data_IF_809280016447
#
_entry.id   IF_809280016447
#
_cell.length_a   1.000
_cell.length_b   1.000
_cell.length_c   1.000
_cell.angle_alpha   90.00
_cell.angle_beta   90.00
_cell.angle_gamma   90.00
#
_symmetry.space_group_name_H-M   'P 1'
#
loop_
_entity.id
_entity.type
_entity.pdbx_description
1 polymer ?
#
# COMPACT_ATOMS: atom_id res chain seq x y z
N UNK A 1 10.54 -3.53 -17.83
CA UNK A 1 9.61 -2.31 -17.88
C UNK A 1 8.32 -2.68 -18.46
N UNK A 2 7.43 -2.52 -17.36
CA UNK A 2 6.10 -2.85 -17.38
C UNK A 2 5.46 -1.92 -19.05
N UNK A 3 4.70 -2.77 -19.92
CA UNK A 3 3.66 -2.09 -20.67
C UNK A 3 2.16 -1.46 -20.33
N UNK A 4 2.33 -0.63 -19.79
CA UNK A 4 1.19 -0.01 -18.67
C UNK A 4 0.28 0.50 -19.70
N UNK A 5 0.67 0.87 -21.02
CA UNK A 5 -0.28 1.25 -21.88
C UNK A 5 -1.22 -0.11 -22.62
N UNK A 6 -0.78 -0.99 -22.87
CA UNK A 6 -1.12 -2.33 -23.26
C UNK A 6 -1.98 -2.52 -22.02
N UNK A 7 -1.43 -2.79 -20.74
CA UNK A 7 -2.20 -2.72 -19.30
C UNK A 7 -3.42 -2.40 -19.34
N UNK A 8 -3.29 -1.21 -19.24
CA UNK A 8 -4.38 0.25 -19.30
C UNK A 8 -5.82 -0.29 -19.87
N UNK A 9 -5.46 -0.66 -21.75
CA UNK A 9 -6.55 -1.00 -22.68
C UNK A 9 -6.93 -2.12 -21.86
N UNK A 10 -5.93 -3.40 -21.68
CA UNK A 10 -7.35 -4.51 -21.29
C UNK A 10 -7.80 -4.24 -20.35
N UNK A 11 -7.11 -4.04 -19.14
CA UNK A 11 -8.27 -3.69 -17.82
C UNK A 11 -9.42 -2.87 -17.94
N UNK A 12 -9.21 -1.87 -18.70
CA UNK A 12 -10.07 -0.29 -19.09
C UNK A 12 -11.60 -1.43 -20.12
N UNK A 13 -10.98 -2.21 -21.07
CA UNK A 13 -12.19 -2.82 -21.93
C UNK A 13 -12.40 -3.91 -20.90
N UNK A 14 -12.28 -4.48 -20.33
CA UNK A 14 -12.15 -6.02 -18.99
C UNK A 14 -13.55 -5.56 -18.07
N UNK A 15 -13.47 -4.65 -17.48
CA UNK A 15 -13.85 -3.43 -16.51
C UNK A 15 -15.41 -3.42 -17.53
N UNK A 16 -15.38 -2.05 -18.84
CA UNK A 16 -16.12 -1.89 -19.50
C UNK A 16 -17.35 -3.03 -19.83
N UNK A 17 -16.63 -3.90 -20.29
CA UNK A 17 -17.52 -5.41 -20.32
C UNK A 17 -18.14 -6.50 -19.49
N UNK A 18 -17.05 -6.76 -18.59
CA UNK A 18 -16.91 -7.87 -17.77
C UNK A 18 -17.66 -7.14 -16.17
N UNK A 19 -17.90 -5.56 -16.10
CA UNK A 19 -18.26 -5.27 -14.68
C UNK A 19 -16.78 -4.83 -14.01
N UNK A 20 -15.41 -5.50 -14.00
CA UNK A 20 -14.55 -6.19 -13.24
C UNK A 20 -13.40 -6.66 -14.03
N UNK A 21 -12.23 -6.74 -13.24
CA UNK A 21 -11.00 -7.01 -13.36
C UNK A 21 -10.53 -7.71 -12.28
N UNK A 22 -9.40 -8.69 -12.38
CA UNK A 22 -9.15 -9.73 -11.68
C UNK A 22 -7.73 -9.94 -12.20
N UNK A 23 -6.20 -9.76 -11.52
CA UNK A 23 -5.15 -10.28 -11.57
C UNK A 23 -3.91 -10.41 -10.77
N UNK A 24 -2.80 -10.66 -11.22
CA UNK A 24 -1.89 -11.20 -9.97
C UNK A 24 -0.83 -9.79 -10.59
N UNK A 25 -0.51 -9.04 -9.54
CA UNK A 25 0.81 -8.00 -10.04
C UNK A 25 2.04 -8.78 -8.85
N UNK A 26 3.17 -8.30 -9.19
CA UNK A 26 4.37 -8.17 -8.18
C UNK A 26 4.59 -7.39 -6.97
N UNK A 27 5.35 -7.55 -5.96
CA UNK A 27 5.67 -6.69 -4.98
C UNK A 27 5.06 -5.22 -4.88
N UNK A 28 5.81 -4.73 -6.15
CA UNK A 28 5.54 -3.38 -6.56
C UNK A 28 4.25 -3.03 -7.22
N UNK A 29 3.06 -4.27 -7.35
CA UNK A 29 1.60 -3.79 -8.10
C UNK A 29 1.75 -3.68 -9.67
N UNK A 30 2.90 -4.22 -10.33
CA UNK A 30 2.78 -4.46 -11.80
C UNK A 30 2.46 -5.41 -11.81
N UNK A 31 1.45 -5.62 -13.00
CA UNK A 31 0.70 -6.46 -13.25
C UNK A 31 1.67 -7.58 -14.07
N UNK A 32 1.15 -8.61 -13.64
CA UNK A 32 2.07 -9.93 -14.17
C UNK A 32 0.86 -11.09 -14.98
N UNK A 33 -0.29 -11.14 -14.48
CA UNK A 33 -1.62 -11.91 -15.45
C UNK A 33 -2.54 -11.03 -15.20
N UNK A 34 -3.47 -11.60 -15.84
CA UNK A 34 -5.18 -11.69 -15.78
C UNK A 34 -5.68 -12.64 -15.08
N UNK A 35 -6.60 -12.78 -14.11
CA UNK A 35 -7.40 -14.17 -13.75
C UNK A 35 -8.38 -14.38 -14.30
N UNK A 36 -8.92 -15.63 -14.41
CA UNK A 36 -10.39 -15.67 -14.60
C UNK A 36 -11.34 -15.31 -13.76
N UNK A 37 -12.69 -15.03 -14.24
CA UNK A 37 -13.73 -14.80 -13.71
C UNK A 37 -13.80 -15.34 -11.81
N UNK A 38 -14.06 -15.21 -10.54
CA UNK A 38 -14.16 -15.77 -9.59
C UNK A 38 -15.40 -16.77 -9.75
N UNK A 39 -15.29 -17.64 -8.88
CA UNK A 39 -16.30 -18.72 -8.59
C UNK A 39 -17.41 -18.42 -8.01
N UNK A 40 -17.18 -17.42 -6.94
CA UNK A 40 -18.16 -16.46 -6.37
C UNK A 40 -17.76 -14.82 -6.20
N UNK A 41 -19.31 -14.22 -6.51
CA UNK A 41 -18.90 -12.76 -6.41
C UNK A 41 -18.39 -12.06 -5.90
N UNK A 42 -18.47 -12.74 -4.32
CA UNK A 42 -18.29 -11.92 -2.78
C UNK A 42 -17.15 -11.05 -2.90
N UNK A 43 -16.76 -9.87 -4.18
CA UNK A 43 -15.77 -8.89 -3.55
C UNK A 43 -16.67 -7.97 -2.45
N UNK A 44 -16.17 -7.60 -1.24
CA UNK A 44 -17.03 -6.54 -0.24
C UNK A 44 -16.89 -4.79 -0.94
N UNK A 45 -18.06 -4.55 -1.31
CA UNK A 45 -18.37 -3.36 -2.26
C UNK A 45 -17.75 -2.21 -0.79
N UNK A 46 -17.73 -2.10 0.29
CA UNK A 46 -17.81 -1.37 1.45
C UNK A 46 -16.55 -0.62 1.81
N UNK A 47 -16.48 0.32 2.19
CA UNK A 47 -15.06 1.16 1.90
C UNK A 47 -14.43 1.10 3.83
N UNK A 48 -15.05 0.69 4.78
CA UNK A 48 -14.76 0.88 5.50
C UNK A 48 -14.27 0.00 6.88
N UNK A 49 -14.07 -1.41 6.30
CA UNK A 49 -13.62 -2.24 7.17
C UNK A 49 -12.36 -2.87 6.27
N UNK A 50 -11.40 -2.82 6.96
CA UNK A 50 -10.23 -3.80 6.30
C UNK A 50 -10.11 -5.00 6.39
N UNK A 51 -11.08 -5.27 5.76
CA UNK A 51 -11.93 -6.59 5.71
C UNK A 51 -10.86 -7.40 4.90
N UNK A 52 -10.02 -8.29 4.89
CA UNK A 52 -9.29 -9.30 3.82
C UNK A 52 -9.65 -9.31 2.89
N UNK A 53 -9.47 -9.67 1.81
CA UNK A 53 -9.84 -10.02 0.36
C UNK A 53 -9.61 -11.34 0.52
N UNK A 54 -10.86 -12.00 0.40
CA UNK A 54 -10.81 -13.58 0.23
C UNK A 54 -11.63 -13.83 -1.46
N UNK A 55 -10.63 -14.04 -2.27
CA UNK A 55 -11.24 -14.80 -3.46
C UNK A 55 -11.18 -15.86 -4.52
N UNK A 56 -11.76 -16.78 -4.83
CA UNK A 56 -12.00 -17.85 -5.04
C UNK A 56 -11.87 -18.25 -6.96
N UNK A 57 -10.96 -18.87 -7.16
CA UNK A 57 -10.78 -18.85 -8.73
C UNK A 57 -10.78 -20.20 -9.21
N UNK A 58 -11.04 -20.82 -10.48
CA UNK A 58 -11.31 -22.28 -10.91
C UNK A 58 -9.75 -22.46 -11.07
N UNK A 59 -9.32 -23.58 -10.40
CA UNK A 59 -7.74 -23.87 -10.35
C UNK A 59 -7.17 -24.83 -11.53
N UNK A 60 -8.35 -25.16 -12.50
CA UNK A 60 -8.43 -25.24 -13.56
C UNK A 60 -8.82 -24.71 -14.58
N UNK A 61 -8.05 -25.14 -16.29
CA UNK A 61 -8.60 -23.79 -17.77
C UNK A 61 -9.44 -25.31 -18.22
N UNK A 62 -10.29 -24.52 -19.14
CA UNK A 62 -11.31 -25.38 -20.10
C UNK A 62 -10.52 -27.03 -20.30
N UNK A 63 -9.98 -26.99 -20.80
CA UNK A 63 -8.71 -27.56 -21.42
C UNK A 63 -8.58 -29.15 -20.71
N UNK A 64 -8.44 -28.82 -19.13
CA UNK A 64 -8.02 -29.59 -18.00
C UNK A 64 -6.61 -29.49 -17.46
N UNK A 65 -6.07 -28.00 -18.18
CA UNK A 65 -4.58 -27.52 -17.36
C UNK A 65 -4.71 -27.12 -16.15
N UNK A 66 -3.97 -27.52 -15.73
CA UNK A 66 -3.76 -26.58 -14.13
C UNK A 66 -3.56 -24.96 -14.74
N UNK A 67 -4.84 -23.83 -13.86
CA UNK A 67 -4.70 -22.32 -14.52
C UNK A 67 -3.07 -21.97 -13.70
N UNK A 68 -2.76 -21.07 -14.46
CA UNK A 68 -1.80 -19.97 -14.21
C UNK A 68 -1.52 -19.56 -12.62
N UNK A 69 -2.27 -19.51 -12.20
CA UNK A 69 -2.38 -19.14 -10.43
C UNK A 69 -2.31 -20.01 -9.76
N UNK A 70 -2.98 -21.18 -10.08
CA UNK A 70 -3.02 -22.23 -9.29
C UNK A 70 -1.18 -22.72 -9.47
N UNK A 71 -0.85 -22.77 -10.44
CA UNK A 71 0.10 -23.36 -11.07
C UNK A 71 1.84 -22.64 -9.82
N UNK A 72 1.26 -21.54 -9.79
CA UNK A 72 1.83 -20.18 -9.30
C UNK A 72 2.36 -20.21 -8.00
N UNK A 73 0.88 -20.16 -7.40
CA UNK A 73 0.62 -19.92 -5.80
C UNK A 73 0.81 -21.44 -4.54
N UNK A 74 0.60 -22.38 -5.54
CA UNK A 74 0.60 -23.85 -4.81
C UNK A 74 1.46 -24.35 -5.32
N UNK A 75 1.20 -25.07 -6.53
CA UNK A 75 1.79 -26.00 -6.92
C UNK A 75 3.49 -26.01 -7.66
N UNK A 76 3.72 -25.05 -7.89
CA UNK A 76 5.44 -24.93 -7.83
C UNK A 76 6.37 -24.88 -6.08
N UNK A 77 4.78 -24.57 -5.36
CA UNK A 77 5.61 -24.90 -3.84
C UNK A 77 5.59 -26.38 -3.44
N UNK A 78 5.02 -26.85 -4.00
CA UNK A 78 4.70 -28.91 -3.65
C UNK A 78 5.62 -29.51 -4.37
N UNK A 79 6.62 -28.79 -5.34
CA UNK A 79 8.09 -29.76 -5.43
C UNK A 79 9.35 -29.72 -4.67
N UNK A 80 8.61 -28.26 -3.65
CA UNK A 80 9.81 -28.39 -2.86
C UNK A 80 9.90 -28.35 -1.49
N UNK A 81 9.19 -29.80 -0.85
CA UNK A 81 9.01 -29.96 0.05
C UNK A 81 10.81 -30.70 0.88
N UNK A 82 10.17 -29.64 2.03
CA UNK A 82 11.54 -29.99 3.27
C UNK A 82 11.46 -31.26 4.00
N UNK A 83 12.17 -31.97 4.16
CA UNK A 83 12.27 -33.56 5.04
C UNK A 83 11.16 -33.28 6.29
N UNK A 84 10.80 -32.39 6.84
CA UNK A 84 9.80 -32.22 7.71
C UNK A 84 8.57 -32.34 7.00
N UNK A 85 8.29 -32.33 6.02
CA UNK A 85 6.74 -32.26 5.74
C UNK A 85 6.31 -31.33 5.24
N UNK A 86 6.88 -30.01 5.70
CA UNK A 86 6.31 -28.88 5.34
C UNK A 86 6.29 -28.19 4.32
N UNK A 87 5.83 -27.67 3.41
CA UNK A 87 5.34 -26.90 2.37
C UNK A 87 6.09 -25.40 2.50
N UNK A 88 7.24 -25.13 1.79
CA UNK A 88 7.57 -23.91 1.92
C UNK A 88 6.82 -22.81 1.77
N UNK A 89 6.55 -21.68 2.27
CA UNK A 89 5.65 -20.33 1.68
C UNK A 89 5.90 -20.37 0.09
N UNK A 90 5.08 -19.74 -0.58
CA UNK A 90 5.24 -19.27 -1.86
C UNK A 90 6.52 -18.37 -1.93
N UNK A 91 7.47 -18.49 -2.80
CA UNK A 91 8.44 -17.55 -2.85
C UNK A 91 8.05 -16.44 -4.25
N UNK A 92 7.96 -15.51 -3.21
CA UNK A 92 7.74 -14.75 -4.23
C UNK A 92 6.34 -13.29 -3.06
N UNK A 93 6.59 -11.99 -3.27
CA UNK A 93 5.70 -11.20 -2.82
C UNK A 93 4.52 -10.67 -3.51
N UNK A 94 3.53 -11.34 -3.65
CA UNK A 94 3.13 -11.05 -4.71
C UNK A 94 1.45 -10.14 -4.31
N UNK A 95 0.79 -9.36 -5.05
CA UNK A 95 -0.34 -9.01 -5.30
C UNK A 95 -1.94 -8.99 -5.62
N UNK A 96 -2.55 -9.34 -4.98
CA UNK A 96 -4.17 -9.97 -5.69
C UNK A 96 -4.38 -8.11 -6.36
N UNK A 97 -4.80 -8.12 -7.37
CA UNK A 97 -5.14 -6.86 -7.92
C UNK A 97 -6.61 -7.22 -8.56
N UNK A 98 -7.40 -5.67 -8.13
CA UNK A 98 -9.03 -5.58 -8.63
C UNK A 98 -9.23 -4.77 -9.17
N UNK A 99 -10.11 -4.48 -10.41
CA UNK A 99 -10.74 -3.40 -11.10
C UNK A 99 -11.46 -3.15 -11.17
N UNK A 100 -12.45 -2.27 -10.38
CA UNK A 100 -14.01 -2.01 -10.96
C UNK A 100 -14.27 -0.65 -11.28
N UNK A 101 -15.42 -0.52 -11.99
CA UNK A 101 -15.43 0.77 -12.36
C UNK A 101 -15.85 1.80 -11.18
N UNK A 102 -15.32 2.94 -11.62
CA UNK A 102 -15.55 4.12 -10.92
C UNK A 102 -16.32 5.33 -11.17
N UNK A 103 -16.11 6.62 -10.58
CA UNK A 103 -16.55 7.64 -11.23
C UNK A 103 -16.53 8.32 -12.74
N UNK A 104 -16.99 8.44 -13.46
CA UNK A 104 -17.13 9.41 -14.44
C UNK A 104 -16.03 8.58 -15.71
N UNK A 105 -16.56 7.03 -15.53
CA UNK A 105 -15.94 6.08 -16.60
C UNK A 105 -14.67 5.44 -16.37
N UNK A 106 -14.26 5.95 -14.98
CA UNK A 106 -12.64 5.97 -14.90
C UNK A 106 -12.71 4.48 -14.21
N UNK A 107 -11.78 3.67 -14.16
CA UNK A 107 -11.51 2.20 -13.34
C UNK A 107 -11.02 2.78 -12.45
N UNK A 108 -11.28 2.28 -10.85
CA UNK A 108 -10.49 1.96 -9.56
C UNK A 108 -10.31 0.70 -9.57
N UNK A 109 -8.58 0.72 -9.31
CA UNK A 109 -7.64 -0.20 -8.48
C UNK A 109 -7.80 -0.64 -7.22
N UNK A 110 -8.42 -1.83 -6.78
CA UNK A 110 -7.91 -2.18 -5.44
C UNK A 110 -6.85 -3.41 -5.11
N UNK A 111 -6.91 -3.98 -4.08
CA UNK A 111 -6.54 -5.07 -4.00
C UNK A 111 -5.21 -5.32 -2.79
N UNK A 112 -4.37 -6.35 -2.97
CA UNK A 112 -3.89 -6.38 -1.59
C UNK A 112 -2.72 -7.19 -1.43
N UNK A 113 -1.54 -7.52 -0.65
CA UNK A 113 -0.84 -8.47 -0.59
C UNK A 113 -1.33 -9.53 0.00
N UNK A 114 -0.55 -10.69 -1.29
CA UNK A 114 -1.14 -12.13 -0.78
C UNK A 114 -0.58 -12.78 0.50
N UNK A 115 -1.22 -13.16 1.28
CA UNK A 115 -1.07 -13.45 2.62
C UNK A 115 -1.04 -15.26 2.31
N UNK A 116 -1.50 -15.56 1.87
CA UNK A 116 -1.78 -16.91 1.62
C UNK A 116 -2.87 -17.58 0.71
N UNK A 117 -2.39 -18.80 0.00
CA UNK A 117 -3.72 -19.33 -1.07
C UNK A 117 -4.15 -20.66 -0.28
N UNK A 118 -5.00 -20.84 -0.63
CA UNK A 118 -5.64 -22.52 -0.09
C UNK A 118 -6.02 -23.22 -1.51
N UNK A 119 -5.94 -24.19 -1.49
CA UNK A 119 -5.96 -25.19 -3.02
C UNK A 119 -7.01 -26.53 -2.24
N UNK A 120 -8.25 -26.85 -3.17
CA UNK A 120 -8.78 -27.85 -2.72
C UNK A 120 -9.58 -28.87 -4.09
N UNK A 121 -8.75 -30.48 -3.72
CA UNK A 121 -8.60 -31.42 -4.56
C UNK A 121 -9.33 -32.03 -4.38
N UNK A 122 -11.14 -31.92 -4.63
CA UNK A 122 -11.77 -33.02 -4.36
C UNK A 122 -11.59 -34.22 -4.58
N UNK A 123 -11.50 -34.43 -5.52
CA UNK A 123 -11.36 -35.44 -6.82
C UNK A 123 -9.90 -36.63 -6.05
N UNK A 124 -9.22 -35.85 -5.46
CA UNK A 124 -7.75 -36.38 -4.85
C UNK A 124 -7.08 -37.14 -6.03
N UNK A 125 -7.12 -36.38 -7.33
CA UNK A 125 -6.18 -36.43 -8.64
C UNK A 125 -4.77 -35.98 -9.04
N UNK A 126 -4.85 -35.32 -7.84
CA UNK A 126 -3.39 -34.19 -7.30
C UNK A 126 -3.55 -32.82 -8.03
N UNK A 127 -4.22 -32.65 -8.63
CA UNK A 127 -4.82 -31.20 -9.10
C UNK A 127 -6.18 -30.75 -8.69
N UNK A 128 -5.76 -29.59 -8.21
CA UNK A 128 -6.75 -28.52 -7.18
C UNK A 128 -8.03 -28.19 -8.65
N UNK A 129 -9.06 -28.40 -8.02
CA UNK A 129 -10.40 -27.86 -8.87
C UNK A 129 -10.85 -26.27 -8.68
N UNK A 130 -10.49 -25.84 -6.97
CA UNK A 130 -10.81 -24.53 -6.95
C UNK A 130 -9.38 -23.98 -5.95
N UNK A 131 -8.98 -22.88 -6.44
CA UNK A 131 -8.16 -22.31 -5.30
C UNK A 131 -8.32 -20.77 -5.11
N UNK A 132 -8.32 -20.60 -3.79
CA UNK A 132 -8.82 -19.28 -2.68
C UNK A 132 -7.57 -18.96 -2.66
N UNK A 133 -7.77 -17.05 -3.10
CA UNK A 133 -6.56 -16.16 -2.24
C UNK A 133 -7.06 -15.52 -1.29
N UNK A 134 -5.96 -15.51 -0.41
CA UNK A 134 -6.54 -14.44 0.59
C UNK A 134 -5.15 -13.09 0.43
N UNK A 135 -5.97 -11.70 0.47
CA UNK A 135 -4.87 -10.76 0.62
C UNK A 135 -5.09 -10.28 1.61
N UNK A 136 -3.86 -9.21 1.98
CA UNK A 136 -4.38 -7.81 3.07
C UNK A 136 -4.78 -6.86 2.15
N UNK A 137 -6.18 -6.22 2.49
CA UNK A 137 -6.48 -4.76 1.30
C UNK A 137 -5.45 -3.57 1.44
N UNK A 138 -5.28 -2.95 0.19
CA UNK A 138 -4.03 -1.91 0.01
C UNK A 138 -4.58 -0.51 1.46
N UNK A 139 -5.56 -0.61 1.99
CA UNK A 139 -6.19 -0.13 2.83
C UNK A 139 -5.25 -0.59 3.95
N UNK A 140 -4.95 -1.37 4.37
CA UNK A 140 -3.75 -1.66 5.46
C UNK A 140 -2.78 -1.05 5.57
N UNK A 141 -2.24 -0.44 4.40
CA UNK A 141 -1.18 0.39 4.23
C UNK A 141 -0.82 1.44 5.38
N UNK A 142 -2.53 1.88 5.90
CA UNK A 142 -2.66 2.61 6.99
C UNK A 142 -1.83 1.90 8.14
N UNK A 143 -2.24 0.72 8.95
CA UNK A 143 -1.95 0.05 10.05
C UNK A 143 -0.24 -0.25 9.85
N UNK A 144 0.61 0.32 8.40
CA UNK A 144 1.94 -0.24 8.44
C UNK A 144 2.67 1.11 8.79
N UNK A 145 2.29 2.04 8.29
CA UNK A 145 2.91 3.55 8.56
C UNK A 145 2.74 4.30 9.96
N UNK A 146 3.93 4.64 10.51
CA UNK A 146 4.02 5.28 11.79
C UNK A 146 3.56 6.72 12.06
N UNK A 147 2.53 7.38 12.48
CA UNK A 147 2.37 8.26 12.75
C UNK A 147 3.45 9.24 13.50
N UNK A 148 4.48 9.69 12.66
CA UNK A 148 5.50 10.61 13.07
C UNK A 148 5.39 11.25 14.03
N UNK A 149 6.04 11.55 14.94
CA UNK A 149 5.04 13.04 15.86
C UNK A 149 6.28 13.81 15.73
N UNK A 150 7.56 13.45 15.10
CA UNK A 150 8.40 14.39 14.78
C UNK A 150 9.46 14.19 13.67
N UNK A 151 8.29 14.55 12.28
CA UNK A 151 9.36 13.88 11.02
C UNK A 151 10.50 14.51 10.95
N UNK A 152 11.18 15.85 11.40
CA UNK A 152 12.35 16.64 11.52
C UNK A 152 13.16 15.81 11.94
N UNK A 153 13.37 15.08 13.04
CA UNK A 153 13.99 14.26 13.74
C UNK A 153 14.66 13.31 13.57
N UNK A 154 13.41 12.24 12.71
CA UNK A 154 13.55 11.21 11.67
C UNK A 154 14.36 11.18 10.58
N UNK A 155 13.80 12.48 9.88
CA UNK A 155 14.52 12.77 8.59
C UNK A 155 16.10 12.94 8.61
N UNK A 156 16.44 12.98 10.08
CA UNK A 156 18.27 13.50 10.13
C UNK A 156 19.19 11.97 10.73
N UNK A 157 18.22 10.93 10.39
CA UNK A 157 18.17 9.39 10.65
C UNK A 157 19.12 8.49 9.92
N UNK A 158 20.44 8.23 9.51
CA UNK A 158 20.66 7.64 8.69
C UNK A 158 20.38 6.42 8.73
N UNK A 159 20.28 5.45 8.31
CA UNK A 159 20.43 3.69 8.23
C UNK A 159 21.66 3.08 7.80
N UNK A 160 22.01 2.56 9.36
CA UNK A 160 23.16 1.51 9.65
C UNK A 160 22.97 0.09 9.53
N UNK A 161 24.19 -0.47 8.96
CA UNK A 161 24.25 -1.88 9.42
C UNK A 161 24.63 -2.49 10.81
N UNK A 162 23.48 -3.20 11.22
CA UNK A 162 23.94 -4.04 12.02
C UNK A 162 24.19 -5.57 12.29
N UNK A 163 25.22 -6.06 13.06
CA UNK A 163 24.94 -7.38 13.04
C UNK A 163 24.82 -8.10 14.55
N UNK A 164 23.63 -7.06 15.47
CA UNK A 164 23.42 -7.59 16.54
C UNK A 164 22.33 -7.05 17.40
N UNK A 165 21.36 -7.69 17.96
CA UNK A 165 20.23 -6.79 18.52
C UNK A 165 21.09 -5.98 20.08
N UNK A 166 20.10 -5.06 20.39
CA UNK A 166 20.67 -4.43 21.45
C UNK A 166 20.78 -4.87 23.06
N UNK A 167 20.32 -6.31 22.68
CA UNK A 167 20.78 -6.89 23.70
C UNK A 167 21.80 -8.20 23.79
N UNK A 168 22.63 -7.79 22.37
CA UNK A 168 23.82 -8.37 22.15
C UNK A 168 23.70 -9.57 21.35
N UNK A 169 22.81 -10.33 21.06
CA UNK A 169 22.55 -11.57 20.45
C UNK A 169 22.80 -10.75 18.86
N UNK A 170 23.41 -11.77 18.02
CA UNK A 170 23.92 -11.94 17.16
C UNK A 170 22.41 -12.23 15.89
N UNK A 171 22.10 -11.04 15.01
CA UNK A 171 21.66 -12.01 13.86
C UNK A 171 22.16 -13.00 12.88
N UNK A 172 21.46 -13.74 12.36
CA UNK A 172 21.61 -14.53 11.48
C UNK A 172 22.26 -13.88 9.95
N UNK A 173 21.58 -12.34 9.87
CA UNK A 173 22.12 -11.97 8.80
C UNK A 173 22.10 -10.53 9.44
N UNK A 174 23.39 -9.44 8.80
CA UNK A 174 22.91 -8.08 9.00
C UNK A 174 21.94 -7.24 8.49
N UNK A 175 21.55 -6.51 9.20
CA UNK A 175 20.00 -6.18 9.50
C UNK A 175 20.38 -4.46 9.42
N UNK A 176 19.71 -3.70 8.34
CA UNK A 176 19.65 -2.26 8.11
C UNK A 176 18.65 -1.94 9.22
N UNK A 177 19.11 -1.26 10.10
CA UNK A 177 18.79 -0.39 11.49
C UNK A 177 18.15 1.15 11.35
N UNK A 178 17.77 1.96 11.28
CA UNK A 178 17.63 3.12 11.70
C UNK A 178 17.46 4.01 12.76
N UNK A 179 18.48 4.87 13.75
CA UNK A 179 18.26 5.20 14.80
C UNK A 179 17.24 6.77 14.96
N UNK A 180 15.91 6.05 15.17
CA UNK A 180 15.08 7.85 15.09
C UNK A 180 14.56 8.10 16.45
N UNK A 181 14.42 9.13 17.13
CA UNK A 181 13.97 10.40 18.01
C UNK A 181 12.49 10.36 17.96
N UNK A 182 12.04 10.30 19.35
CA UNK A 182 10.67 10.30 19.25
C UNK A 182 10.18 11.59 20.48
N UNK A 183 9.18 12.14 19.87
CA UNK A 183 8.81 13.15 20.46
C UNK A 183 8.72 13.11 22.51
N UNK A 184 9.20 13.82 22.94
CA UNK A 184 9.15 13.73 24.71
C UNK A 184 8.34 15.60 24.67
N UNK A 185 8.05 16.52 23.58
CA UNK A 185 7.77 17.41 24.98
C UNK A 185 6.45 17.38 24.04
N UNK A 186 5.09 17.55 24.62
CA UNK A 186 3.81 18.25 24.19
C UNK A 186 3.69 19.02 22.81
N UNK A 187 4.22 19.79 23.11
CA UNK A 187 3.72 21.35 21.50
C UNK A 187 4.29 21.20 20.71
N UNK A 188 5.13 19.45 20.18
CA UNK A 188 5.57 19.40 19.07
C UNK A 188 4.47 18.36 18.29
N UNK A 189 3.48 17.51 18.99
CA UNK A 189 2.83 16.72 18.16
C UNK A 189 1.15 16.91 18.44
N UNK A 190 0.90 18.09 18.52
CA UNK A 190 -0.12 18.58 18.18
C UNK A 190 -0.56 19.27 16.86
N UNK A 191 -1.21 18.86 16.17
CA UNK A 191 -1.72 19.13 14.93
C UNK A 191 -2.60 20.23 14.51
N UNK A 192 -3.31 21.05 14.59
CA UNK A 192 -4.57 21.57 14.33
C UNK A 192 -4.66 22.14 12.90
N UNK A 193 -6.20 22.34 12.51
CA UNK A 193 -6.81 23.04 10.89
C UNK A 193 -7.64 22.26 10.69
N UNK A 194 -8.59 21.92 9.91
CA UNK A 194 -9.51 21.55 9.03
C UNK A 194 -8.98 19.59 9.12
N UNK A 195 -10.18 19.01 9.50
CA UNK A 195 -9.69 17.30 9.58
C UNK A 195 -8.97 16.40 8.71
N UNK A 196 -9.33 16.62 7.20
CA UNK A 196 -9.09 16.19 6.48
C UNK A 196 -7.50 16.59 5.75
N UNK A 197 -7.15 17.57 6.10
CA UNK A 197 -6.07 18.30 5.22
C UNK A 197 -5.38 17.83 7.10
N UNK A 198 -5.26 17.95 8.20
CA UNK A 198 -4.36 17.89 9.11
C UNK A 198 -3.93 16.32 9.26
N UNK A 199 -4.93 15.24 9.18
CA UNK A 199 -4.46 13.56 8.75
C UNK A 199 -3.68 13.39 7.25
N UNK A 200 -4.17 14.54 6.20
CA UNK A 200 -3.62 14.20 4.97
C UNK A 200 -1.77 14.72 5.51
N UNK A 201 -1.68 15.70 6.07
CA UNK A 201 -0.76 16.53 6.16
C UNK A 201 0.53 15.36 7.28
N UNK A 202 -0.56 14.92 8.13
CA UNK A 202 0.37 13.67 9.10
C UNK A 202 0.88 12.66 8.27
N UNK A 203 -0.38 11.99 7.50
CA UNK A 203 0.20 11.10 7.13
C UNK A 203 1.32 11.09 5.67
N UNK A 204 1.46 12.25 4.85
CA UNK A 204 2.41 12.48 4.28
C UNK A 204 3.74 12.97 4.80
N UNK A 205 3.88 13.31 5.85
CA UNK A 205 4.91 13.63 6.60
C UNK A 205 5.60 12.32 6.87
N UNK A 206 4.50 11.62 7.53
CA UNK A 206 5.18 10.08 8.05
C UNK A 206 5.49 9.40 7.48
N UNK A 207 5.17 9.45 6.17
CA UNK A 207 5.46 8.41 4.65
C UNK A 207 6.69 9.14 4.12
N UNK A 208 6.98 10.29 4.08
CA UNK A 208 8.26 10.78 3.77
C UNK A 208 9.48 10.45 4.93
N UNK A 209 8.95 10.86 6.34
CA UNK A 209 10.05 10.55 7.39
C UNK A 209 10.20 8.90 7.47
N UNK A 210 9.27 8.00 7.43
CA UNK A 210 9.95 6.67 7.62
C UNK A 210 10.32 6.31 6.39
N UNK A 211 10.05 6.65 4.64
CA UNK A 211 10.68 6.39 4.15
C UNK A 211 12.21 6.80 3.66
N UNK A 212 12.48 8.27 4.62
CA UNK A 212 13.53 8.35 4.07
C UNK A 212 14.55 7.92 5.36
N UNK A 213 14.29 7.20 6.13
CA UNK A 213 15.22 6.24 7.22
C UNK A 213 15.04 4.64 6.77
N UNK A 214 14.95 4.46 5.44
CA UNK A 214 15.18 3.35 4.52
C UNK A 214 15.94 3.48 3.55
N UNK A 215 16.73 2.59 2.91
CA UNK A 215 17.19 2.49 1.96
C UNK A 215 17.05 1.15 1.03
N UNK A 216 17.17 1.15 0.15
CA UNK A 216 17.21 -0.40 -1.04
C UNK A 216 19.08 -0.61 -0.64
N UNK A 217 19.36 -2.41 -0.97
CA UNK A 217 20.20 -2.57 -1.34
C UNK A 217 22.13 -1.64 -2.05
N UNK A 218 21.30 -1.19 -3.10
CA UNK A 218 21.95 0.09 -3.50
C UNK A 218 22.35 1.54 -2.87
N UNK A 219 21.76 1.72 -2.20
CA UNK A 219 21.70 2.75 -1.38
C UNK A 219 20.84 4.29 -1.80
N UNK A 220 19.85 3.92 -2.64
CA UNK A 220 18.73 4.64 -2.68
C UNK A 220 18.08 4.77 -1.56
N UNK A 221 17.37 6.08 -1.32
CA UNK A 221 16.73 6.19 -0.40
C UNK A 221 14.98 6.03 -0.61
N UNK A 222 14.06 5.04 -0.13
CA UNK A 222 12.86 5.07 0.08
C UNK A 222 12.43 5.81 -0.75
N UNK A 223 12.32 7.26 -0.11
CA UNK A 223 11.80 8.56 -0.31
C UNK A 223 12.45 9.31 -2.13
N UNK A 224 13.29 8.93 -2.37
CA UNK A 224 13.62 8.97 -3.70
C UNK A 224 13.01 8.41 -4.98
N UNK A 225 12.42 7.49 -4.30
CA UNK A 225 11.27 6.37 -5.12
C UNK A 225 10.32 6.34 -4.55
N UNK A 226 9.59 6.98 -4.17
CA UNK A 226 8.08 6.32 -3.29
C UNK A 226 7.08 5.28 -4.18
N UNK A 227 6.86 4.26 -3.52
CA UNK A 227 5.94 3.76 -3.87
C UNK A 227 3.81 4.02 -3.13
N UNK A 228 3.87 4.94 -2.22
CA UNK A 228 3.49 5.60 -1.40
C UNK A 228 3.37 7.15 -1.80
N UNK A 229 1.92 7.75 -1.68
CA UNK A 229 1.68 8.91 -1.49
C UNK A 229 0.54 9.47 -0.96
N UNK A 230 0.21 10.35 -0.50
CA UNK A 230 -1.40 10.55 0.03
C UNK A 230 -2.11 11.55 -1.15
N UNK A 231 -3.21 11.94 -1.37
CA UNK A 231 -4.26 12.26 -2.13
C UNK A 231 -4.51 13.90 -1.34
N UNK A 232 -4.48 15.06 -2.10
CA UNK A 232 -4.69 15.92 -1.61
C UNK A 232 -5.57 17.05 -2.51
N UNK A 233 -7.24 16.98 -2.22
CA UNK A 233 -8.46 17.74 -3.14
C UNK A 233 -8.15 18.54 -3.23
N UNK A 234 -8.80 19.73 -3.95
CA UNK A 234 -8.69 20.63 -4.31
C UNK A 234 -9.55 21.80 -3.64
N UNK A 235 -10.56 20.85 -2.23
CA UNK A 235 -11.22 22.14 -1.81
C UNK A 235 -11.36 20.50 -0.57
N UNK A 236 -11.39 21.39 0.94
CA UNK A 236 -11.12 21.05 2.42
C UNK A 236 -12.38 21.54 2.82
N UNK A 237 -13.56 20.85 3.18
CA UNK A 237 -14.91 21.48 3.67
C UNK A 237 -14.92 20.56 4.85
N UNK A 238 -14.16 19.72 5.72
CA UNK A 238 -13.94 18.79 7.01
C UNK A 238 -13.73 20.22 8.08
N UNK A 239 -14.23 19.90 9.31
CA UNK A 239 -14.38 20.76 10.54
C UNK A 239 -13.20 20.77 11.01
N UNK A 240 -12.83 21.76 12.18
CA UNK A 240 -11.21 21.76 12.44
C UNK A 240 -11.56 21.11 13.21
N UNK A 241 -9.93 20.13 13.76
CA UNK A 241 -9.75 18.77 14.78
C UNK A 241 -8.14 19.76 15.56
N UNK A 242 -8.00 19.36 16.90
CA UNK A 242 -6.63 19.18 17.33
C UNK A 242 -6.59 17.52 17.23
N UNK A 243 -5.48 17.57 16.57
CA UNK A 243 -4.69 15.90 16.32
C UNK A 243 -3.55 15.52 16.93
N UNK A 244 -3.13 14.37 18.03
CA UNK A 244 -2.02 14.34 18.68
C UNK A 244 -1.51 13.38 17.75
N UNK A 245 -0.40 13.90 17.53
CA UNK A 245 0.62 12.42 16.63
C UNK A 245 1.48 11.77 17.73
N UNK A 246 1.34 10.32 17.85
CA UNK A 246 1.59 9.56 18.86
C UNK A 246 2.58 8.52 18.74
N UNK A 247 3.35 8.36 17.82
CA UNK A 247 4.50 7.29 17.69
C UNK A 247 4.03 5.58 16.88
N UNK A 248 2.41 6.16 17.32
CA UNK A 248 2.11 4.63 17.04
C UNK A 248 1.46 4.47 15.34
N UNK A 249 0.92 3.43 14.92
CA UNK A 249 0.30 3.38 13.49
C UNK A 249 -0.79 4.74 13.28
N UNK A 250 -0.55 4.98 11.65
CA UNK A 250 -1.24 6.23 11.83
C UNK A 250 -3.00 5.83 11.57
N UNK A 251 -3.07 4.77 11.42
CA UNK A 251 -5.00 4.05 11.61
C UNK A 251 -5.13 4.34 12.88
N UNK A 252 -4.39 3.96 14.47
CA UNK A 252 -4.79 4.22 15.21
C UNK A 252 -4.68 5.49 15.94
N UNK A 253 -3.85 6.19 15.76
CA UNK A 253 -3.63 7.99 15.65
C UNK A 253 -5.40 8.66 15.39
N UNK A 254 -5.65 8.10 13.64
CA UNK A 254 -6.34 9.60 12.97
C UNK A 254 -7.57 8.43 12.97
N UNK A 255 -7.87 7.31 12.81
CA UNK A 255 -9.47 6.37 12.56
C UNK A 255 -10.49 7.67 13.40
N UNK A 256 -10.57 7.77 14.61
CA UNK A 256 -11.93 8.02 15.97
C UNK A 256 -11.60 9.43 15.39
N UNK A 257 -10.85 10.37 15.36
CA UNK A 257 -10.64 11.77 14.56
C UNK A 257 -11.19 11.82 13.24
N UNK A 258 -10.94 11.10 12.43
CA UNK A 258 -11.62 11.01 11.19
C UNK A 258 -13.32 10.72 10.81
N UNK A 259 -13.62 9.72 11.64
CA UNK A 259 -15.19 9.27 12.37
C UNK A 259 -15.88 10.44 12.52
N UNK A 260 -14.81 10.86 13.41
CA UNK A 260 -15.99 12.16 14.60
C UNK A 260 -15.90 13.40 13.63
N UNK A 261 -15.31 13.42 12.86
CA UNK A 261 -15.02 14.80 11.69
C UNK A 261 -15.51 14.70 10.42
N UNK A 262 -16.31 13.44 9.98
CA UNK A 262 -17.31 13.18 9.24
C UNK A 262 -16.05 12.67 7.95
N UNK A 263 -14.88 12.19 8.10
CA UNK A 263 -14.13 11.87 6.94
C UNK A 263 -13.62 10.11 7.02
N UNK A 264 -13.81 9.78 5.45
CA UNK A 264 -13.10 8.48 5.67
C UNK A 264 -12.11 8.52 5.02
N UNK A 265 -11.09 7.37 5.62
CA UNK A 265 -10.12 6.86 5.06
C UNK A 265 -10.11 5.79 4.10
N UNK A 266 -9.32 6.12 2.87
CA UNK A 266 -9.42 5.23 1.75
C UNK A 266 -7.57 4.46 1.58
N UNK A 267 -7.72 4.24 0.53
CA UNK A 267 -6.51 3.77 -0.45
C UNK A 267 -7.04 3.49 -1.94
N UNK A 268 -6.19 3.14 -2.53
CA UNK A 268 -6.32 2.63 -3.84
C UNK A 268 -4.77 2.80 -4.54
N UNK A 269 -4.60 1.95 -5.73
CA UNK A 269 -4.26 1.40 -6.45
C UNK A 269 -4.03 2.74 -8.35
N UNK A 270 -2.76 3.19 -8.09
CA UNK A 270 -3.09 4.00 -9.20
C UNK A 270 -1.62 3.36 -10.14
N UNK A 271 -1.86 3.47 -11.36
CA UNK A 271 -0.82 2.68 -12.59
C UNK A 271 -0.72 4.04 -13.19
N UNK A 272 0.77 4.07 -14.05
CA UNK A 272 0.83 4.94 -15.18
C UNK A 272 -0.34 4.95 -16.42
N UNK A 273 -0.31 6.02 -16.29
CA UNK A 273 -1.48 6.19 -17.80
C UNK A 273 -2.68 6.62 -17.04
N UNK A 274 -3.07 6.75 -15.86
CA UNK A 274 -4.25 6.71 -15.13
C UNK A 274 -4.15 8.80 -15.30
N UNK A 275 -5.11 8.94 -14.47
CA UNK A 275 -5.56 10.25 -14.49
C UNK A 275 -3.92 11.09 -13.14
N UNK A 276 -3.36 12.35 -13.49
CA UNK A 276 -2.47 12.30 -12.38
C UNK A 276 -3.33 12.85 -10.84
N UNK A 277 -2.31 11.96 -10.06
CA UNK A 277 -3.05 12.32 -8.27
C UNK A 277 -2.76 14.06 -7.71
N UNK A 278 -3.55 14.42 -7.86
CA UNK A 278 -2.98 15.56 -6.77
C UNK A 278 -2.43 15.49 -5.21
N UNK A 279 -1.25 15.95 -5.53
CA UNK A 279 -0.68 15.42 -4.10
C UNK A 279 0.61 16.84 -3.66
N UNK A 280 1.12 16.70 -2.96
CA UNK A 280 2.78 17.38 -2.33
C UNK A 280 3.54 17.21 -3.42
N UNK A 281 4.77 17.79 -3.54
CA UNK A 281 5.93 17.92 -3.83
C UNK A 281 6.59 16.72 -3.43
N UNK A 282 7.14 15.57 -4.19
CA UNK A 282 7.87 14.57 -3.91
C UNK A 282 9.31 15.23 -2.89
N UNK A 283 9.24 14.49 -1.45
CA UNK A 283 10.57 14.87 -0.71
C UNK A 283 11.53 14.06 -1.50
N UNK A 284 13.20 15.14 -1.58
CA UNK A 284 14.18 14.37 -1.76
C UNK A 284 15.07 13.55 -0.69
N UNK A 285 15.98 13.14 -0.85
CA UNK A 285 16.74 12.88 0.68
C UNK A 285 17.87 13.83 0.97
N UNK A 286 18.01 14.77 -0.17
CA UNK A 286 18.64 15.76 0.22
C UNK A 286 18.16 17.40 0.87
N UNK A 287 16.44 17.13 0.62
CA UNK A 287 16.50 18.31 1.16
C UNK A 287 16.50 17.87 2.64
N UNK A 288 16.52 18.98 3.30
CA UNK A 288 16.50 20.00 4.95
C UNK A 288 15.47 18.89 5.54
N UNK A 289 15.23 18.87 6.80
CA UNK A 289 14.16 18.87 7.57
C UNK A 289 13.48 19.54 7.81
N UNK A 290 13.56 21.13 7.23
CA UNK A 290 12.93 22.45 7.51
C UNK A 290 11.55 21.98 6.09
N UNK A 291 12.79 21.69 5.11
CA UNK A 291 11.69 21.86 3.20
C UNK A 291 10.64 20.31 3.21
N UNK A 292 10.92 19.38 4.18
CA UNK A 292 10.21 18.38 4.39
C UNK A 292 8.76 18.64 5.25
N UNK A 293 8.91 19.61 6.09
CA UNK A 293 7.55 20.00 7.16
C UNK A 293 6.53 20.97 6.03
N UNK A 294 5.21 20.11 6.12
CA UNK A 294 4.03 20.62 5.42
C UNK A 294 3.34 21.80 5.75
N UNK A 295 3.73 22.38 7.15
CA UNK A 295 3.34 23.64 7.17
C UNK A 295 3.88 24.06 8.86
N UNK A 296 5.69 24.57 8.00
CA UNK A 296 6.82 24.44 9.15
C UNK A 296 6.49 26.16 9.95
N UNK A 297 6.92 26.00 11.13
CA UNK A 297 6.76 26.75 12.61
C UNK A 297 6.85 28.35 11.66
N UNK A 298 8.54 28.41 10.95
CA UNK A 298 8.62 29.41 10.08
C UNK A 298 8.65 29.42 8.80
N UNK A 299 8.23 30.42 8.31
CA UNK A 299 8.32 30.64 6.78
C UNK A 299 6.91 30.32 6.42
N UNK A 300 6.84 29.98 4.59
CA UNK A 300 6.52 28.76 3.91
C UNK A 300 6.48 27.90 3.59
N UNK A 301 5.83 26.47 3.47
CA UNK A 301 5.77 25.60 3.12
C UNK A 301 6.85 25.25 1.54
N UNK A 302 7.89 24.33 1.62
CA UNK A 302 8.69 24.50 0.54
C UNK A 302 7.81 22.83 -0.33
N UNK A 303 6.89 22.25 0.29
CA UNK A 303 5.59 21.69 -0.80
C UNK A 303 4.93 22.04 -1.36
N UNK A 304 4.93 22.13 -2.33
CA UNK A 304 4.35 22.36 -3.63
C UNK A 304 3.08 21.46 -3.65
N UNK A 305 1.63 22.39 -3.93
CA UNK A 305 0.57 20.84 -3.99
C UNK A 305 0.69 20.96 -6.12
N UNK A 306 0.24 20.39 -6.48
CA UNK A 306 0.20 19.99 -8.17
C UNK A 306 -0.03 18.43 -8.16
N UNK A 307 -0.75 18.59 -9.63
CA UNK A 307 -1.26 17.07 -10.10
C UNK A 307 0.02 16.24 -10.79
N UNK A 308 0.58 15.01 -10.32
CA UNK A 308 1.64 14.30 -10.87
C UNK A 308 1.43 13.15 -11.26
N UNK A 309 2.11 12.49 -11.84
CA UNK A 309 2.35 11.57 -12.42
C UNK A 309 3.88 10.18 -11.65
N UNK A 310 3.77 9.41 -11.86
CA UNK A 310 4.63 8.67 -11.69
C UNK A 310 4.69 7.26 -12.33
N UNK A 311 6.40 7.25 -11.94
CA UNK A 311 6.84 5.90 -13.19
C UNK A 311 6.60 4.74 -13.28
N UNK A 312 6.16 4.46 -11.99
CA UNK A 312 5.56 2.90 -11.50
C UNK A 312 4.51 2.68 -10.61
N UNK A 313 3.44 1.93 -10.35
CA UNK A 313 2.38 1.56 -9.66
C UNK A 313 2.71 1.77 -8.14
N UNK A 314 1.83 2.84 -7.89
CA UNK A 314 1.13 3.62 -6.44
C UNK A 314 0.59 2.93 -5.48
N UNK A 315 0.31 3.14 -4.46
CA UNK A 315 -0.56 2.88 -3.55
C UNK A 315 -0.91 4.70 -2.90
N UNK A 316 -2.34 4.60 -3.74
CA UNK A 316 -2.74 6.35 -3.05
C UNK A 316 -3.75 6.34 -1.56
N UNK A 317 -3.06 6.69 -0.88
CA UNK A 317 -3.91 7.22 0.25
C UNK A 317 -4.57 8.04 -0.22
N UNK A 318 -5.83 7.95 0.53
CA UNK A 318 -7.08 9.20 0.34
C UNK A 318 -7.72 9.25 1.78
N UNK A 319 -8.44 10.76 1.69
CA UNK A 319 -9.20 11.21 3.29
C UNK A 319 -10.06 11.52 2.19
N UNK A 320 -11.58 11.28 2.50
CA UNK A 320 -12.52 11.74 1.72
C UNK A 320 -13.53 12.24 2.93
N UNK A 321 -14.40 13.76 1.91
CA UNK A 321 -15.31 14.33 3.51
C UNK A 321 -16.71 13.23 3.40
N UNK A 322 -17.28 12.95 3.59
CA UNK A 322 -18.72 12.53 3.79
C UNK A 322 -19.55 13.54 3.74
N UNK A 323 -20.64 13.55 2.49
CA UNK A 323 -21.07 14.63 1.90
C UNK A 323 -22.78 13.88 2.66
#
# INVERSE_FOLDING_TARGET
MTDWASWKKTVDYTVKTQGRWYGIGDADGNPLFTLPMPLEPDTPDQWMESADLQVTFPAREPDGSVSRVAELLVMDALTKFDPSGRLPTAEGDYMLLAAFPGADSHVVRRGGAIVHATANDEDNDGIPSEITINALNCMDVWHTIPAVSWPAAWWKAEPYETSSDESGLAYKQKRLMARVELATNAMFVWKNGPAAFVIRRLAQESLDAAMRTQADPDGVKWVDDPYHVVEVPEMDTSEEISLEARDGFLWETVSKQAENAGVILGAYIWWPGDAPVRCWSQATSSMSPRDVDITPSEGKSSRTLGYRKFEHAMIVLTVKEVA
#
